data_IF_696052848486
#
_entry.id   IF_696052848486
#
_cell.length_a   1.000
_cell.length_b   1.000
_cell.length_c   1.000
_cell.angle_alpha   90.00
_cell.angle_beta   90.00
_cell.angle_gamma   90.00
#
_symmetry.space_group_name_H-M   'P 1'
#
loop_
_entity.id
_entity.type
_entity.pdbx_description
1 polymer ?
#
# COMPACT_ATOMS: atom_id res chain seq x y z
N UNK A 1 -57.68 39.68 21.71
CA UNK A 1 -58.01 38.16 22.01
C UNK A 1 -58.04 37.49 20.84
N UNK A 2 -56.57 36.50 20.46
CA UNK A 2 -56.90 35.65 19.52
C UNK A 2 -58.27 34.43 19.81
N UNK A 3 -59.44 34.00 18.50
CA UNK A 3 -59.43 33.33 19.28
C UNK A 3 -59.10 31.61 18.42
N UNK A 4 -59.54 30.68 19.02
CA UNK A 4 -59.33 29.50 18.42
C UNK A 4 -59.01 29.41 17.11
N UNK A 5 -60.62 30.28 16.01
CA UNK A 5 -59.98 29.89 14.90
C UNK A 5 -58.98 30.75 14.06
N UNK A 6 -58.23 31.38 15.02
CA UNK A 6 -57.56 32.49 14.33
C UNK A 6 -56.04 32.01 14.39
N UNK A 7 -56.03 31.18 15.31
CA UNK A 7 -55.04 29.82 15.55
C UNK A 7 -54.71 28.93 14.58
N UNK A 8 -56.07 28.10 14.16
CA UNK A 8 -56.18 27.22 12.93
C UNK A 8 -56.44 28.05 12.18
N UNK A 9 -56.72 29.15 11.43
CA UNK A 9 -56.32 29.39 10.44
C UNK A 9 -55.08 29.82 10.11
N UNK A 10 -53.83 30.46 10.54
CA UNK A 10 -52.66 30.99 10.88
C UNK A 10 -51.86 29.03 10.54
N UNK A 11 -52.32 28.18 11.26
CA UNK A 11 -51.86 26.71 11.40
C UNK A 11 -51.87 26.39 9.83
N UNK A 12 -53.07 26.63 9.46
CA UNK A 12 -53.37 26.34 7.95
C UNK A 12 -52.70 26.86 7.03
N UNK A 13 -52.70 28.08 7.31
CA UNK A 13 -51.69 28.91 6.30
C UNK A 13 -50.16 28.75 6.08
N UNK A 14 -50.06 28.35 7.57
CA UNK A 14 -48.31 28.30 7.64
C UNK A 14 -47.98 26.81 6.82
N UNK A 15 -48.68 25.62 7.21
CA UNK A 15 -49.07 24.64 6.40
C UNK A 15 -49.22 24.31 4.93
N UNK A 16 -49.97 25.33 4.44
CA UNK A 16 -49.85 25.45 3.11
C UNK A 16 -49.06 26.25 2.60
N UNK A 17 -48.21 27.23 3.26
CA UNK A 17 -47.10 27.59 2.40
C UNK A 17 -46.05 26.93 2.94
N UNK A 18 -45.77 26.25 3.92
CA UNK A 18 -44.55 25.44 4.46
C UNK A 18 -44.03 24.41 3.33
N UNK A 19 -45.82 23.76 3.19
CA UNK A 19 -45.35 21.97 2.21
C UNK A 19 -45.50 22.62 0.66
N UNK A 20 -45.68 23.66 0.35
CA UNK A 20 -44.80 24.20 -1.05
C UNK A 20 -43.59 23.96 -0.66
N UNK A 21 -43.01 24.77 0.15
CA UNK A 21 -41.55 24.96 0.42
C UNK A 21 -41.05 23.69 0.66
N UNK A 22 -41.48 22.56 1.52
CA UNK A 22 -40.85 21.53 1.94
C UNK A 22 -41.05 20.40 1.24
N UNK A 23 -41.52 20.70 -0.14
CA UNK A 23 -41.67 20.37 -1.16
C UNK A 23 -40.94 20.50 -2.89
N UNK A 24 -40.55 21.43 -2.25
CA UNK A 24 -39.28 21.92 -3.52
C UNK A 24 -37.83 21.34 -3.21
N UNK A 25 -37.26 21.10 -3.96
CA UNK A 25 -35.40 20.41 -3.72
C UNK A 25 -34.69 21.38 -2.90
N UNK A 26 -34.75 23.06 -2.76
CA UNK A 26 -34.04 23.56 -1.63
C UNK A 26 -35.02 23.49 -0.40
N UNK A 27 -36.10 23.16 -0.01
CA UNK A 27 -37.00 23.15 0.87
C UNK A 27 -36.63 22.46 1.90
N UNK A 28 -36.74 20.86 0.85
CA UNK A 28 -35.72 19.35 1.37
C UNK A 28 -34.29 19.68 2.65
N UNK A 29 -33.64 20.25 1.12
CA UNK A 29 -32.35 21.03 1.45
C UNK A 29 -32.26 21.42 3.07
N UNK A 30 -33.05 23.00 2.81
CA UNK A 30 -32.90 23.69 3.85
C UNK A 30 -33.84 22.73 5.79
N UNK A 31 -34.71 22.18 4.98
CA UNK A 31 -35.37 21.21 6.58
C UNK A 31 -33.95 20.32 7.01
N UNK A 32 -33.41 19.44 5.95
CA UNK A 32 -32.68 18.64 5.96
C UNK A 32 -31.29 19.27 6.93
N UNK A 33 -30.86 20.59 6.70
CA UNK A 33 -29.76 21.49 7.58
C UNK A 33 -30.47 21.69 8.88
N UNK A 34 -31.68 22.38 8.95
CA UNK A 34 -32.47 22.81 9.99
C UNK A 34 -32.53 21.64 10.97
N UNK A 35 -33.10 20.17 10.52
CA UNK A 35 -32.88 18.98 11.49
C UNK A 35 -31.56 18.80 11.48
N UNK A 36 -30.10 19.30 10.86
CA UNK A 36 -28.94 18.01 10.80
C UNK A 36 -28.49 19.67 12.19
N UNK A 37 -28.83 20.59 12.30
CA UNK A 37 -28.31 21.74 13.01
C UNK A 37 -28.80 21.82 14.34
N UNK A 38 -30.10 21.16 14.56
CA UNK A 38 -31.10 21.07 15.34
C UNK A 38 -30.71 19.66 16.05
N UNK A 39 -30.41 18.77 15.85
CA UNK A 39 -29.29 17.54 15.80
C UNK A 39 -27.79 18.06 16.68
N UNK A 40 -27.16 18.42 15.98
CA UNK A 40 -25.84 19.05 16.57
C UNK A 40 -26.44 19.53 18.25
N UNK A 41 -26.92 20.46 17.64
CA UNK A 41 -27.43 21.40 19.48
C UNK A 41 -27.54 20.60 20.48
N UNK A 42 -28.68 19.85 19.66
CA UNK A 42 -29.75 18.60 21.49
C UNK A 42 -28.79 17.99 21.28
N UNK A 43 -28.03 17.32 20.58
CA UNK A 43 -27.39 15.87 20.36
C UNK A 43 -26.08 16.31 20.11
N UNK A 44 -25.11 17.06 20.88
CA UNK A 44 -23.71 16.89 20.35
C UNK A 44 -22.79 16.10 19.91
N UNK A 45 -22.90 14.73 20.50
CA UNK A 45 -22.27 13.16 20.42
C UNK A 45 -22.58 12.62 19.53
N UNK A 46 -23.56 12.87 18.49
CA UNK A 46 -24.51 12.40 16.71
C UNK A 46 -23.33 13.54 16.35
N UNK A 47 -22.85 15.24 16.65
CA UNK A 47 -21.84 15.28 15.87
C UNK A 47 -20.85 15.10 15.46
N UNK A 48 -20.67 14.56 16.35
CA UNK A 48 -18.76 13.91 15.87
C UNK A 48 -18.57 11.90 15.84
N UNK A 49 -17.61 12.48 15.19
CA UNK A 49 -17.44 10.83 14.60
C UNK A 49 -15.88 10.45 15.15
N UNK A 50 -15.55 9.03 15.54
CA UNK A 50 -14.18 8.75 15.66
C UNK A 50 -12.95 9.18 14.96
N UNK A 51 -11.48 9.27 15.80
CA UNK A 51 -10.15 9.89 14.85
C UNK A 51 -9.75 8.35 14.93
N UNK A 52 -9.10 8.52 13.87
CA UNK A 52 -7.54 7.24 14.00
C UNK A 52 -7.04 8.03 11.91
N UNK A 53 -5.71 8.90 13.01
CA UNK A 53 -4.82 9.09 11.82
C UNK A 53 -3.60 8.65 11.99
N UNK A 54 -2.81 8.81 10.82
CA UNK A 54 -1.50 7.68 10.72
C UNK A 54 -0.46 8.27 12.02
N UNK A 55 -0.60 9.55 12.85
CA UNK A 55 0.26 9.68 13.89
C UNK A 55 -0.23 8.78 15.39
N UNK A 56 -1.63 9.01 15.26
CA UNK A 56 -2.07 7.88 16.19
C UNK A 56 -1.65 6.19 15.89
N UNK A 57 -0.95 5.73 14.95
CA UNK A 57 -0.58 4.28 14.92
C UNK A 57 0.74 4.18 15.10
N UNK A 58 0.99 3.34 16.16
CA UNK A 58 2.58 3.33 16.75
C UNK A 58 3.14 2.59 16.24
N UNK A 59 4.59 2.93 16.84
CA UNK A 59 5.48 2.27 15.90
C UNK A 59 6.13 0.60 15.90
N UNK A 60 7.00 0.21 15.03
CA UNK A 60 6.70 -1.05 15.01
C UNK A 60 6.13 -1.84 14.31
N UNK A 61 5.58 -3.44 14.39
CA UNK A 61 4.90 -4.17 13.28
C UNK A 61 2.76 -3.71 13.65
N UNK A 62 2.25 -3.35 12.77
CA UNK A 62 1.35 -3.00 12.52
C UNK A 62 -0.03 -4.44 12.99
N UNK A 63 0.35 -5.10 12.61
CA UNK A 63 -0.59 -6.58 13.12
C UNK A 63 0.45 -7.24 13.34
N UNK A 64 0.25 -8.04 14.91
CA UNK A 64 0.95 -9.12 15.28
C UNK A 64 0.23 -10.63 14.67
N UNK A 65 -1.14 -10.39 14.65
CA UNK A 65 -2.26 -11.46 13.97
C UNK A 65 -2.08 -11.50 12.89
N UNK A 66 -1.29 -12.77 12.20
CA UNK A 66 -2.30 -13.07 10.96
C UNK A 66 -1.36 -14.84 11.48
N UNK A 67 -2.64 -15.88 11.97
CA UNK A 67 -2.31 -17.07 11.87
C UNK A 67 -1.35 -18.00 10.54
N UNK A 68 -0.08 -17.85 11.11
CA UNK A 68 0.94 -18.10 9.57
C UNK A 68 0.34 -19.32 9.09
N UNK A 69 -0.51 -19.71 8.78
CA UNK A 69 -0.67 -20.82 7.95
C UNK A 69 -2.84 -21.18 7.87
N UNK A 70 -3.61 -20.50 8.25
CA UNK A 70 -4.73 -20.81 8.38
C UNK A 70 -5.02 -20.30 6.53
N UNK A 71 -5.79 -21.34 6.09
CA UNK A 71 -5.29 -20.90 4.54
C UNK A 71 -5.64 -20.07 4.03
N UNK A 72 -4.71 -19.60 2.71
CA UNK A 72 -5.60 -18.36 2.36
C UNK A 72 -6.73 -18.50 1.64
N UNK A 73 -7.03 -20.08 1.48
CA UNK A 73 -8.70 -20.09 1.15
C UNK A 73 -9.93 -19.94 2.46
N UNK A 74 -9.32 -19.83 3.82
CA UNK A 74 -10.46 -19.39 5.05
C UNK A 74 -10.69 -17.63 5.17
N UNK A 75 -9.26 -17.24 4.65
CA UNK A 75 -9.46 -15.88 5.15
C UNK A 75 -10.24 -15.47 3.28
N UNK A 76 -10.55 -16.40 2.05
CA UNK A 76 -11.38 -16.36 1.00
C UNK A 76 -12.93 -16.24 1.38
N UNK A 77 -13.16 -16.84 2.81
CA UNK A 77 -14.80 -16.96 2.94
C UNK A 77 -15.03 -16.09 4.34
N UNK A 78 -14.09 -15.15 4.90
CA UNK A 78 -14.55 -14.00 5.60
C UNK A 78 -15.32 -12.85 4.58
N UNK A 79 -16.68 -13.58 4.30
CA UNK A 79 -17.44 -12.37 3.74
C UNK A 79 -17.49 -11.37 4.63
N UNK A 80 -17.85 -9.96 3.94
CA UNK A 80 -18.12 -8.99 4.62
C UNK A 80 -19.37 -9.23 5.51
N UNK A 81 -19.40 -9.06 6.56
CA UNK A 81 -20.38 -9.13 7.09
C UNK A 81 -21.32 -7.66 7.25
N UNK A 82 -22.18 -7.06 6.53
CA UNK A 82 -22.79 -5.86 6.71
C UNK A 82 -23.46 -5.97 8.04
N UNK A 83 -23.07 -5.08 8.59
CA UNK A 83 -23.01 -5.04 10.20
C UNK A 83 -23.11 -3.22 10.26
N UNK A 84 -23.39 -2.74 11.22
CA UNK A 84 -23.57 -1.60 12.02
C UNK A 84 -21.68 -1.26 12.02
N UNK A 85 -21.06 -0.52 12.08
CA UNK A 85 -19.60 -0.38 12.09
C UNK A 85 -18.73 -1.75 11.76
N UNK A 86 -18.61 -2.30 10.39
CA UNK A 86 -18.37 -3.19 9.59
C UNK A 86 -17.04 -2.93 9.30
N UNK A 87 -16.61 -1.01 9.61
CA UNK A 87 -15.63 -0.63 9.53
C UNK A 87 -14.24 -1.22 10.34
N UNK A 88 -15.18 -1.84 11.66
CA UNK A 88 -13.85 -2.09 13.07
C UNK A 88 -13.90 -3.42 12.56
N UNK A 89 -14.37 -4.60 11.63
CA UNK A 89 -14.00 -5.44 11.00
C UNK A 89 -12.85 -5.66 10.45
N UNK A 90 -13.14 -4.65 9.78
CA UNK A 90 -11.24 -3.63 8.52
C UNK A 90 -10.51 -3.27 8.85
N UNK A 91 -10.81 -2.38 9.89
CA UNK A 91 -9.73 -1.11 10.26
C UNK A 91 -9.18 -1.84 11.38
N UNK A 92 -9.95 -2.30 12.66
CA UNK A 92 -8.97 -2.75 13.77
C UNK A 92 -8.64 -4.32 13.80
N UNK A 93 -8.93 -4.56 12.58
CA UNK A 93 -7.58 -6.02 12.04
C UNK A 93 -6.68 -6.00 11.64
N UNK A 94 -6.48 -4.44 10.93
CA UNK A 94 -5.21 -4.30 10.56
C UNK A 94 -4.45 -3.02 11.07
N UNK A 95 -5.42 -2.67 12.19
CA UNK A 95 -4.59 -2.00 12.95
C UNK A 95 -5.20 -2.05 14.29
N UNK A 96 -4.72 -3.44 14.80
CA UNK A 96 -5.41 -3.98 16.35
C UNK A 96 -4.63 -2.94 17.25
N UNK A 97 -3.27 -2.78 17.12
CA UNK A 97 -2.79 -2.24 18.88
C UNK A 97 -3.03 -0.49 18.42
N UNK A 98 -3.50 -0.07 17.84
CA UNK A 98 -4.13 1.47 17.41
C UNK A 98 -5.42 1.24 18.19
N UNK A 99 -6.17 0.53 17.55
CA UNK A 99 -7.49 0.24 18.25
C UNK A 99 -7.75 -0.36 19.62
N UNK A 100 -6.83 -0.68 20.07
CA UNK A 100 -6.81 -1.78 21.20
C UNK A 100 -5.72 -0.87 22.66
N UNK A 101 -4.95 0.23 21.83
CA UNK A 101 -4.27 1.14 23.21
C UNK A 101 -4.78 1.57 23.70
N UNK A 102 -3.91 0.93 24.91
CA UNK A 102 -4.66 1.89 26.23
C UNK A 102 -4.38 4.06 26.65
N UNK A 103 -3.39 4.23 25.41
CA UNK A 103 -2.82 5.13 25.16
C UNK A 103 -3.63 6.11 23.94
N UNK A 104 -4.57 5.05 23.29
CA UNK A 104 -4.80 5.70 22.50
C UNK A 104 -6.19 6.88 22.89
N UNK A 105 -6.10 8.02 23.09
CA UNK A 105 -6.88 9.14 23.27
C UNK A 105 -8.04 8.55 22.48
N UNK A 106 -9.12 8.83 22.89
CA UNK A 106 -10.36 9.01 22.18
C UNK A 106 -10.75 10.17 21.61
N UNK A 107 -10.08 10.59 20.24
CA UNK A 107 -10.33 11.50 19.81
C UNK A 107 -11.59 11.22 18.91
N UNK A 108 -12.31 12.46 19.45
CA UNK A 108 -13.57 12.65 18.54
C UNK A 108 -13.66 14.26 17.99
N UNK A 109 -13.83 13.55 16.80
CA UNK A 109 -13.81 15.05 16.36
C UNK A 109 -15.40 15.52 15.73
N UNK A 110 -15.29 16.88 14.83
CA UNK A 110 -16.92 16.94 14.66
C UNK A 110 -16.77 16.64 13.16
N UNK A 111 -18.24 16.19 13.33
CA UNK A 111 -18.05 15.58 11.84
C UNK A 111 -18.81 16.74 10.98
N UNK A 112 -18.42 16.81 9.38
CA UNK A 112 -18.19 17.86 8.06
C UNK A 112 -20.21 17.68 8.51
N UNK A 113 -20.95 18.83 8.21
CA UNK A 113 -22.17 19.34 7.81
C UNK A 113 -22.86 18.28 6.62
N UNK A 114 -22.22 18.51 6.01
CA UNK A 114 -22.22 17.37 4.93
C UNK A 114 -22.74 15.98 5.42
N UNK A 115 -22.35 15.43 6.23
CA UNK A 115 -22.28 14.23 6.27
C UNK A 115 -23.53 14.10 7.18
N UNK A 116 -24.06 12.64 7.35
CA UNK A 116 -25.45 12.16 7.62
C UNK A 116 -25.03 12.32 9.85
N UNK A 117 -25.86 13.51 10.22
CA UNK A 117 -25.61 12.71 11.81
C UNK A 117 -26.00 11.97 12.57
N UNK A 118 -26.86 10.79 11.86
CA UNK A 118 -27.54 9.54 12.73
C UNK A 118 -26.21 8.69 11.96
N UNK A 119 -25.61 8.65 11.24
CA UNK A 119 -24.60 7.36 10.80
C UNK A 119 -23.04 7.83 11.57
N UNK A 120 -22.80 6.47 12.15
CA UNK A 120 -20.95 6.79 12.67
C UNK A 120 -20.31 6.35 11.53
N UNK A 121 -19.14 7.57 11.89
CA UNK A 121 -18.54 7.12 10.79
C UNK A 121 -17.24 7.40 11.53
N UNK A 122 -15.61 7.24 10.89
CA UNK A 122 -13.93 7.21 11.43
C UNK A 122 -13.40 7.88 10.69
N UNK A 123 -13.04 8.96 11.14
CA UNK A 123 -12.29 10.55 10.52
C UNK A 123 -10.68 9.72 10.27
N UNK A 124 -10.14 9.55 9.52
CA UNK A 124 -9.14 8.80 8.85
C UNK A 124 -8.35 10.34 8.38
N UNK A 125 -7.00 9.93 7.33
CA UNK A 125 -6.45 10.89 7.03
C UNK A 125 -5.88 9.53 5.70
N UNK A 126 -5.38 10.23 4.38
CA UNK A 126 -5.16 9.95 3.17
C UNK A 126 -4.20 8.59 3.62
N UNK A 127 -2.87 9.49 4.16
CA UNK A 127 -1.75 8.14 4.59
C UNK A 127 -2.46 6.84 5.31
N UNK A 128 -3.20 6.78 6.12
CA UNK A 128 -3.65 5.83 7.07
C UNK A 128 -4.45 4.97 6.44
N UNK A 129 -5.01 5.72 5.35
CA UNK A 129 -6.19 4.54 4.47
C UNK A 129 -5.72 3.85 3.05
N UNK A 130 -4.25 4.48 2.76
CA UNK A 130 -3.16 4.34 1.86
C UNK A 130 -2.50 3.29 2.00
N UNK A 131 -2.06 2.79 3.56
CA UNK A 131 -1.41 1.71 4.56
C UNK A 131 -2.49 0.96 4.79
N UNK A 132 -3.77 1.02 5.10
CA UNK A 132 -4.64 0.18 4.87
C UNK A 132 -4.88 -0.81 3.57
N UNK A 133 -4.90 -0.12 2.55
CA UNK A 133 -4.56 -0.45 0.72
C UNK A 133 -3.40 -1.31 0.73
N UNK A 134 -2.44 -0.89 1.17
CA UNK A 134 -1.65 -1.57 1.18
C UNK A 134 -1.32 -3.00 1.99
N UNK A 135 -1.73 -2.81 3.30
CA UNK A 135 -2.07 -4.06 4.34
C UNK A 135 -2.99 -5.22 3.41
N UNK A 136 -4.24 -4.39 2.67
CA UNK A 136 -5.09 -5.44 2.69
C UNK A 136 -5.12 -5.94 0.80
N UNK A 137 -4.62 -5.05 0.15
CA UNK A 137 -4.12 -5.83 -1.18
C UNK A 137 -3.67 -6.85 -1.71
N UNK A 138 -4.79 -8.00 -1.90
CA UNK A 138 -3.99 -8.79 -2.82
C UNK A 138 -3.14 -8.85 -4.02
N UNK A 139 -2.04 -9.49 -4.02
CA UNK A 139 -1.39 -9.59 -5.01
C UNK A 139 -2.56 -10.62 -6.25
N UNK A 140 -2.73 -10.32 -7.55
CA UNK A 140 -3.41 -11.23 -8.31
C UNK A 140 -2.56 -12.22 -9.41
N UNK A 141 -2.58 -13.42 -8.78
CA UNK A 141 -2.01 -14.24 -10.27
C UNK A 141 -3.08 -14.52 -10.89
N UNK A 142 -2.65 -14.98 -12.37
CA UNK A 142 -3.49 -15.17 -12.94
C UNK A 142 -2.83 -16.90 -13.09
N UNK A 143 -3.83 -17.82 -13.80
CA UNK A 143 -3.33 -19.41 -13.81
C UNK A 143 -2.06 -19.28 -14.63
N UNK A 144 -1.03 -19.61 -13.74
CA UNK A 144 0.70 -18.97 -15.07
C UNK A 144 0.71 -18.37 -14.83
N UNK A 145 1.36 -17.47 -13.89
CA UNK A 145 1.66 -16.85 -13.99
C UNK A 145 2.67 -16.83 -12.66
N UNK A 146 3.99 -16.92 -12.65
CA UNK A 146 5.29 -16.57 -11.80
C UNK A 146 4.77 -15.42 -10.82
N UNK A 147 4.74 -14.29 -10.94
CA UNK A 147 4.82 -12.87 -10.54
C UNK A 147 2.90 -12.48 -10.62
N UNK A 148 2.72 -12.19 -8.93
CA UNK A 148 1.59 -11.02 -9.01
C UNK A 148 1.45 -9.78 -9.75
N UNK A 149 0.06 -9.97 -10.49
CA UNK A 149 -0.50 -8.45 -11.10
C UNK A 149 -1.54 -7.99 -10.05
N UNK A 150 -0.79 -6.62 -9.81
CA UNK A 150 -1.80 -5.93 -8.69
C UNK A 150 -2.77 -5.08 -9.72
N UNK A 151 -3.70 -5.62 -9.50
CA UNK A 151 -5.06 -5.22 -10.27
C UNK A 151 -5.28 -4.51 -9.56
N UNK A 152 -5.46 -2.93 -9.84
CA UNK A 152 -6.41 -1.94 -9.37
C UNK A 152 -7.78 -1.66 -10.32
N UNK A 153 -8.63 -1.94 -10.07
CA UNK A 153 -9.90 -1.94 -11.26
C UNK A 153 -10.28 -0.78 -10.91
N UNK A 154 -10.09 0.74 -11.62
CA UNK A 154 -10.78 1.77 -11.46
C UNK A 154 -11.95 1.19 -11.86
N UNK A 155 -12.95 1.55 -11.19
CA UNK A 155 -14.74 1.64 -11.51
C UNK A 155 -15.20 3.08 -11.11
N UNK A 156 -16.08 3.80 -11.96
CA UNK A 156 -16.58 5.31 -11.88
C UNK A 156 -17.50 5.24 -10.41
N UNK A 157 -17.39 4.30 -9.57
CA UNK A 157 -18.59 4.03 -8.38
C UNK A 157 -16.96 4.18 -7.21
N UNK A 158 -15.82 3.93 -7.17
CA UNK A 158 -14.70 3.88 -6.99
C UNK A 158 -13.58 3.17 -6.86
N UNK A 159 -13.02 2.31 -5.60
CA UNK A 159 -12.05 1.50 -6.27
C UNK A 159 -11.75 0.28 -5.53
N UNK A 160 -12.13 -0.29 -6.31
CA UNK A 160 -11.61 -2.32 -5.96
C UNK A 160 -10.10 -2.67 -6.21
N UNK A 161 -9.94 -3.14 -4.82
CA UNK A 161 -8.60 -4.21 -5.02
C UNK A 161 -9.11 -5.73 -4.30
N UNK A 162 -9.18 -6.59 -5.25
CA UNK A 162 -8.91 -7.88 -6.03
C UNK A 162 -9.86 -8.77 -3.92
N UNK A 163 -9.44 -8.38 -3.24
CA UNK A 163 -10.16 -8.85 -1.44
C UNK A 163 -9.92 -7.76 -0.86
N UNK A 164 -9.72 -6.57 -1.27
CA UNK A 164 -10.16 -5.14 -0.28
C UNK A 164 -11.00 -4.10 -1.08
N UNK A 165 -12.03 -3.96 -1.53
CA UNK A 165 -13.13 -2.97 -1.55
C UNK A 165 -12.72 -1.35 -0.52
N UNK A 166 -11.96 -0.39 -1.69
CA UNK A 166 -12.14 1.05 -1.09
C UNK A 166 -12.81 1.68 -1.85
N UNK A 167 -14.28 1.63 -1.26
CA UNK A 167 -15.43 2.19 -1.95
C UNK A 167 -15.08 3.87 -1.94
N UNK A 168 -14.82 4.87 -2.94
CA UNK A 168 -14.54 6.27 -2.24
C UNK A 168 -15.52 7.36 -3.40
N UNK A 169 -15.94 8.05 -2.95
CA UNK A 169 -16.77 9.28 -3.74
C UNK A 169 -16.44 10.46 -3.25
N UNK A 170 -17.07 11.29 -3.45
CA UNK A 170 -17.06 13.04 -2.60
C UNK A 170 -18.95 12.83 -2.28
N UNK A 171 -19.03 13.49 -1.53
CA UNK A 171 -20.20 13.90 -0.93
C UNK A 171 -20.49 15.30 -2.22
N UNK A 172 -21.76 14.90 -2.82
CA UNK A 172 -21.86 16.17 -3.76
C UNK A 172 -21.85 17.53 -3.17
N UNK A 173 -21.87 18.73 -3.99
CA UNK A 173 -21.28 20.17 -3.32
C UNK A 173 -21.03 20.11 -1.99
N UNK A 174 -19.92 19.31 -1.86
CA UNK A 174 -18.39 19.13 -0.07
C UNK A 174 -17.93 19.12 -1.06
N UNK A 175 -16.61 19.18 0.05
CA UNK A 175 -14.60 18.74 -0.57
C UNK A 175 -15.21 17.77 0.85
N UNK A 176 -15.66 16.59 1.09
CA UNK A 176 -15.68 15.54 2.02
C UNK A 176 -15.88 14.45 1.40
N UNK A 177 -14.84 14.08 1.55
CA UNK A 177 -14.36 12.46 0.86
C UNK A 177 -14.65 11.29 1.80
N UNK A 178 -15.79 10.82 1.33
CA UNK A 178 -16.26 9.62 2.44
C UNK A 178 -15.77 8.03 1.72
N UNK A 179 -15.46 6.83 2.08
CA UNK A 179 -14.72 5.41 2.08
C UNK A 179 -15.44 4.86 3.04
N UNK A 180 -15.59 3.90 1.73
CA UNK A 180 -16.35 2.38 3.00
C UNK A 180 -15.32 1.16 2.39
N UNK A 181 -14.54 0.55 2.99
CA UNK A 181 -13.70 -0.49 3.46
C UNK A 181 -14.28 -1.66 3.82
N UNK A 182 -13.72 -2.74 2.96
CA UNK A 182 -14.18 -3.99 2.99
C UNK A 182 -12.58 -4.80 2.64
N UNK A 183 -12.68 -5.75 3.53
CA UNK A 183 -10.85 -6.81 3.49
C UNK A 183 -10.45 -7.14 4.53
N UNK A 184 -9.36 -8.01 4.71
CA UNK A 184 -8.73 -8.32 5.90
C UNK A 184 -7.33 -8.06 5.37
N UNK A 185 -6.38 -8.02 6.78
CA UNK A 185 -4.96 -7.54 6.40
C UNK A 185 -4.28 -9.09 5.76
N UNK A 186 -3.24 -8.77 5.06
CA UNK A 186 -2.69 -10.17 4.12
C UNK A 186 -0.56 -10.06 4.66
N UNK A 187 -0.52 -8.96 4.91
CA UNK A 187 0.64 -8.29 4.91
C UNK A 187 1.17 -8.37 6.09
N UNK A 188 2.30 -8.81 6.42
CA UNK A 188 3.49 -8.74 8.01
C UNK A 188 3.87 -7.14 7.83
N UNK A 189 3.74 -6.50 8.35
CA UNK A 189 4.52 -4.60 7.99
C UNK A 189 4.55 -3.54 9.08
N UNK A 190 5.66 -3.57 9.08
CA UNK A 190 5.78 -2.62 9.81
C UNK A 190 5.34 -1.53 9.96
N UNK A 191 4.92 -0.04 10.73
CA UNK A 191 4.59 0.96 9.97
C UNK A 191 5.69 1.77 9.41
N UNK A 192 7.67 1.44 9.88
CA UNK A 192 8.29 1.83 8.99
C UNK A 192 8.40 1.30 7.61
N UNK A 193 8.26 0.18 7.04
CA UNK A 193 7.86 -0.29 6.40
C UNK A 193 6.24 0.39 5.07
N UNK A 194 5.45 0.48 5.51
CA UNK A 194 4.34 1.70 5.11
C UNK A 194 5.08 2.73 4.81
N UNK A 195 5.75 3.52 6.15
CA UNK A 195 6.24 4.63 5.34
C UNK A 195 6.89 4.61 4.37
N UNK A 196 8.15 3.75 4.26
CA UNK A 196 9.27 3.45 3.54
C UNK A 196 8.11 3.60 1.63
N UNK A 197 7.59 2.76 1.81
CA UNK A 197 6.84 2.47 0.84
C UNK A 197 5.57 3.44 0.09
N UNK A 198 5.49 4.22 1.21
CA UNK A 198 4.21 5.58 0.74
C UNK A 198 5.20 7.06 0.30
N UNK A 199 6.44 6.82 1.01
CA UNK A 199 7.80 7.94 0.49
C UNK A 199 8.26 7.52 -0.91
N UNK A 200 8.04 6.33 -1.66
CA UNK A 200 8.33 6.31 -3.02
C UNK A 200 9.57 4.88 -3.04
N UNK A 201 9.72 4.28 -1.58
CA UNK A 201 10.41 3.40 -1.75
C UNK A 201 9.92 2.08 -2.87
N UNK A 202 10.99 1.05 -3.57
CA UNK A 202 10.73 0.71 -4.11
C UNK A 202 9.91 -1.25 -3.76
N UNK A 203 8.99 -1.20 -4.41
CA UNK A 203 7.99 -2.45 -3.90
C UNK A 203 8.42 -3.53 -3.00
N UNK A 204 9.70 -3.97 -3.16
CA UNK A 204 10.24 -4.58 -2.39
C UNK A 204 10.49 -4.19 -0.84
N UNK A 205 10.56 -2.95 -1.06
CA UNK A 205 11.43 -2.67 0.33
C UNK A 205 10.26 -2.96 1.66
N UNK A 206 11.37 -3.77 2.62
CA UNK A 206 10.95 -3.97 4.20
C UNK A 206 12.33 -3.15 5.28
N UNK A 207 12.07 -2.99 6.17
CA UNK A 207 13.06 -2.78 7.30
C UNK A 207 14.04 -3.92 7.10
N UNK A 208 13.19 -5.34 7.38
CA UNK A 208 14.31 -6.80 7.22
C UNK A 208 13.79 -7.67 6.39
N UNK A 209 14.35 -8.41 6.06
CA UNK A 209 14.63 -9.18 4.72
C UNK A 209 14.57 -10.63 5.73
N UNK A 210 13.47 -11.38 5.61
CA UNK A 210 13.21 -13.00 6.15
C UNK A 210 13.68 -14.10 5.34
N UNK A 211 14.74 -14.38 6.27
CA UNK A 211 15.12 -15.58 5.81
C UNK A 211 15.04 -16.92 7.05
N UNK A 212 14.07 -17.85 6.24
CA UNK A 212 13.58 -18.90 7.11
C UNK A 212 13.07 -18.27 8.63
N UNK A 213 12.88 -18.98 9.16
CA UNK A 213 11.67 -18.57 10.46
C UNK A 213 12.16 -17.40 11.01
N UNK A 214 13.58 -17.60 11.43
CA UNK A 214 14.17 -16.73 12.51
C UNK A 214 15.51 -15.59 12.30
N UNK A 215 15.90 -15.99 10.81
CA UNK A 215 16.86 -14.36 10.69
C UNK A 215 16.06 -13.80 10.19
N UNK A 216 16.82 -12.58 10.77
CA UNK A 216 16.00 -10.94 9.96
C UNK A 216 17.40 -10.11 9.51
N UNK A 217 16.86 -9.68 8.30
CA UNK A 217 18.50 -9.04 7.34
C UNK A 217 18.19 -7.92 7.15
N UNK A 218 18.98 -6.57 8.21
CA UNK A 218 18.30 -5.22 7.49
C UNK A 218 18.72 -5.15 5.82
N UNK A 219 17.51 -4.66 5.40
CA UNK A 219 17.19 -4.42 4.16
C UNK A 219 18.36 -3.00 3.55
N UNK A 220 18.74 -3.15 2.61
CA UNK A 220 19.89 -2.79 1.66
C UNK A 220 19.93 -1.02 1.72
N UNK A 221 18.39 -0.47 2.13
CA UNK A 221 17.98 0.90 1.45
C UNK A 221 17.87 1.30 3.16
N UNK A 222 18.88 2.04 3.65
CA UNK A 222 18.88 2.40 5.23
C UNK A 222 18.35 4.60 5.03
N UNK A 223 18.33 4.77 4.05
CA UNK A 223 18.39 6.10 4.01
C UNK A 223 17.78 6.50 2.65
N UNK A 224 17.02 7.58 2.61
CA UNK A 224 16.21 7.94 1.04
C UNK A 224 16.96 7.58 -0.09
N UNK A 225 18.41 8.05 0.22
CA UNK A 225 19.51 8.33 -0.69
C UNK A 225 19.91 6.34 -1.51
N UNK A 226 19.68 5.67 -0.84
CA UNK A 226 20.12 4.12 -1.28
C UNK A 226 18.72 3.77 -2.24
N UNK A 227 17.96 4.37 -2.41
CA UNK A 227 16.89 3.88 -3.43
C UNK A 227 18.08 3.66 -4.88
N UNK A 228 18.37 4.31 -5.08
CA UNK A 228 19.30 4.02 -6.72
C UNK A 228 20.28 3.08 -6.28
N UNK A 229 20.22 2.63 -5.27
CA UNK A 229 22.09 2.10 -5.45
C UNK A 229 21.11 0.25 -5.60
N UNK A 230 22.26 -0.66 -5.92
CA UNK A 230 22.19 -1.57 -6.75
C UNK A 230 21.35 -2.72 -5.68
N UNK A 231 22.47 -2.73 -3.76
CA UNK A 231 22.20 -3.32 -3.03
C UNK A 231 20.41 -4.21 -3.06
N UNK A 232 19.70 -3.09 -3.05
CA UNK A 232 18.12 -3.82 -2.94
C UNK A 232 17.75 -4.79 -4.19
N UNK A 233 18.22 -4.45 -5.15
CA UNK A 233 17.87 -5.71 -6.31
C UNK A 233 18.54 -6.93 -6.27
N UNK A 234 19.61 -7.15 -5.50
CA UNK A 234 20.39 -8.03 -5.00
C UNK A 234 19.58 -8.76 -3.62
N UNK A 235 19.04 -8.27 -3.08
CA UNK A 235 18.04 -8.31 -1.57
C UNK A 235 16.89 -8.74 -2.84
N UNK A 236 16.50 -8.64 -3.69
CA UNK A 236 14.97 -9.20 -4.68
C UNK A 236 15.41 -10.63 -5.34
N UNK A 237 17.14 -10.93 -5.72
CA UNK A 237 17.19 -11.98 -6.11
C UNK A 237 17.54 -13.05 -4.68
N UNK A 238 17.63 -12.86 -3.45
CA UNK A 238 18.12 -13.49 -2.69
C UNK A 238 17.19 -14.02 -1.97
N UNK A 239 15.69 -13.07 -1.45
CA UNK A 239 15.24 -13.32 -1.11
C UNK A 239 13.39 -13.66 -1.45
N UNK A 240 12.84 -14.17 -0.87
CA UNK A 240 11.30 -14.68 -1.06
C UNK A 240 10.67 -13.29 -0.65
N UNK A 241 10.32 -12.51 -1.09
CA UNK A 241 9.69 -10.91 -0.90
C UNK A 241 9.18 -10.92 -2.24
N UNK A 242 7.50 -10.79 -2.17
CA UNK A 242 6.44 -10.30 -3.00
C UNK A 242 6.38 -8.72 -2.72
N UNK A 243 6.60 -8.17 -3.96
CA UNK A 243 6.53 -6.53 -4.28
C UNK A 243 5.09 -6.03 -3.87
N UNK A 244 5.03 -5.40 -2.72
CA UNK A 244 3.70 -5.02 -2.11
C UNK A 244 3.41 -3.54 -3.45
N UNK A 245 1.75 -3.48 -2.84
CA UNK A 245 1.36 -2.02 -3.70
C UNK A 245 2.10 -0.85 -2.86
N UNK A 246 2.30 -0.02 -4.34
CA UNK A 246 3.10 1.53 -3.81
C UNK A 246 3.30 2.28 -5.24
N UNK A 247 4.47 3.69 -4.86
CA UNK A 247 4.29 4.52 -5.73
C UNK A 247 5.51 3.93 -6.62
N UNK A 248 5.15 4.22 -8.10
CA UNK A 248 6.28 3.39 -8.82
C UNK A 248 7.35 4.89 -8.85
N UNK A 249 8.73 3.89 -8.68
CA UNK A 249 9.56 4.98 -8.64
C UNK A 249 8.96 5.99 -10.29
N UNK A 250 9.25 7.52 -10.59
CA UNK A 250 9.77 8.23 -11.71
C UNK A 250 10.00 7.16 -12.85
N UNK A 251 9.72 6.89 -13.87
CA UNK A 251 10.14 6.32 -15.22
C UNK A 251 11.62 6.51 -15.39
N UNK A 252 12.16 7.91 -14.97
CA UNK A 252 14.00 8.45 -15.50
C UNK A 252 14.40 7.44 -14.09
N UNK A 253 13.65 6.98 -13.07
CA UNK A 253 14.58 6.36 -11.87
C UNK A 253 14.53 5.04 -12.04
N UNK A 254 13.45 4.05 -12.50
CA UNK A 254 13.24 2.69 -12.36
C UNK A 254 14.04 1.74 -12.53
N UNK A 255 15.23 2.16 -13.62
CA UNK A 255 15.98 1.44 -14.28
C UNK A 255 17.33 1.59 -13.94
N UNK A 256 17.72 2.80 -13.00
CA UNK A 256 18.63 3.35 -12.33
C UNK A 256 19.11 2.23 -11.53
N UNK A 257 18.82 1.65 -10.07
CA UNK A 257 19.28 0.32 -9.77
C UNK A 257 19.74 -0.39 -10.53
N UNK A 258 18.99 -0.54 -11.75
CA UNK A 258 19.37 -2.10 -12.40
C UNK A 258 20.71 -1.90 -13.19
N UNK A 259 20.90 -0.84 -13.94
CA UNK A 259 22.20 -0.13 -14.80
C UNK A 259 23.36 0.00 -13.09
N UNK A 260 23.65 0.10 -12.05
CA UNK A 260 23.76 0.20 -11.23
C UNK A 260 24.65 -1.06 -11.07
N UNK A 261 23.31 -2.30 -11.29
CA UNK A 261 24.19 -3.60 -11.09
C UNK A 261 25.30 -3.97 -12.13
N UNK A 262 24.64 -3.56 -13.62
CA UNK A 262 25.81 -3.32 -14.82
C UNK A 262 26.92 -3.20 -14.50
N UNK A 263 27.04 -1.57 -14.03
CA UNK A 263 28.09 -1.08 -13.56
C UNK A 263 28.66 -1.91 -12.26
N UNK A 264 28.18 -2.32 -11.72
CA UNK A 264 29.10 -2.68 -10.56
C UNK A 264 29.61 -4.08 -10.89
N UNK A 265 28.88 -5.06 -11.97
CA UNK A 265 29.46 -6.20 -12.66
C UNK A 265 30.39 -6.18 -13.57
N UNK A 266 30.49 -5.14 -14.51
CA UNK A 266 31.54 -4.92 -15.79
C UNK A 266 32.44 -4.43 -14.87
N UNK A 267 32.50 -3.27 -14.25
CA UNK A 267 33.34 -2.39 -14.03
C UNK A 267 34.30 -2.62 -12.34
N UNK A 268 33.89 -3.45 -11.61
CA UNK A 268 34.49 -3.94 -10.39
C UNK A 268 34.66 -5.34 -10.11
N UNK A 269 33.51 -5.77 -10.24
CA UNK A 269 33.85 -7.82 -10.95
C UNK A 269 34.32 -8.29 -11.58
N UNK A 270 33.83 -7.71 -13.13
CA UNK A 270 34.79 -8.35 -14.29
C UNK A 270 36.07 -8.82 -13.99
N UNK A 271 36.89 -7.48 -13.77
CA UNK A 271 38.12 -6.93 -13.89
C UNK A 271 39.06 -7.96 -13.06
N UNK A 272 38.48 -8.36 -11.99
CA UNK A 272 39.34 -9.31 -11.30
C UNK A 272 38.85 -10.52 -11.03
N UNK A 273 38.02 -11.30 -12.24
CA UNK A 273 37.59 -12.50 -12.39
C UNK A 273 37.90 -12.32 -14.11
N UNK A 274 38.44 -12.09 -15.01
CA UNK A 274 38.58 -11.72 -16.39
C UNK A 274 38.12 -12.87 -17.46
N UNK A 275 38.61 -14.26 -16.73
CA UNK A 275 38.20 -15.49 -17.33
C UNK A 275 37.62 -16.48 -17.10
N UNK A 276 36.15 -15.55 -16.14
CA UNK A 276 34.80 -16.52 -15.31
C UNK A 276 33.82 -16.15 -16.76
N UNK A 277 33.34 -17.11 -17.48
CA UNK A 277 32.31 -16.68 -18.19
C UNK A 277 31.27 -16.70 -17.30
N UNK A 278 30.71 -17.05 -16.33
CA UNK A 278 29.85 -16.73 -15.57
C UNK A 278 29.36 -15.28 -15.80
N UNK A 279 30.58 -14.46 -14.74
CA UNK A 279 30.13 -13.18 -15.15
C UNK A 279 30.05 -12.29 -16.12
N UNK A 280 30.86 -12.38 -17.23
CA UNK A 280 31.24 -12.84 -18.85
C UNK A 280 29.37 -12.57 -18.68
N UNK A 281 28.73 -13.51 -18.65
CA UNK A 281 26.94 -14.07 -19.28
C UNK A 281 26.29 -13.45 -17.98
N UNK A 282 26.39 -12.82 -17.28
CA UNK A 282 25.64 -12.02 -16.26
C UNK A 282 25.67 -10.80 -16.62
N UNK A 283 26.97 -10.07 -16.95
CA UNK A 283 27.17 -8.85 -17.64
C UNK A 283 26.32 -8.48 -18.92
N UNK A 284 26.58 -9.55 -19.80
CA UNK A 284 25.41 -9.47 -21.39
C UNK A 284 24.07 -9.51 -20.55
N UNK A 285 23.57 -10.55 -19.74
CA UNK A 285 22.11 -10.63 -19.41
C UNK A 285 21.68 -9.24 -18.78
N UNK A 286 22.45 -8.99 -17.74
CA UNK A 286 21.95 -7.46 -17.12
C UNK A 286 21.97 -6.07 -17.96
N UNK A 287 23.00 -6.07 -18.88
CA UNK A 287 22.66 -4.97 -20.10
C UNK A 287 22.05 -5.27 -20.77
N UNK A 288 21.48 -6.09 -21.04
CA UNK A 288 20.46 -6.46 -22.00
C UNK A 288 19.26 -6.15 -21.53
N UNK A 289 18.68 -6.17 -20.31
CA UNK A 289 17.58 -6.28 -19.65
C UNK A 289 17.37 -4.75 -19.42
N UNK A 290 18.75 -4.21 -18.83
CA UNK A 290 18.39 -2.51 -18.83
C UNK A 290 18.12 -1.70 -20.05
N UNK A 291 18.82 -2.26 -21.32
CA UNK A 291 18.94 -1.67 -22.04
C UNK A 291 17.71 -1.72 -22.93
N UNK A 292 16.70 -2.45 -23.33
CA UNK A 292 15.55 -3.22 -23.72
C UNK A 292 14.32 -3.24 -22.54
N UNK A 293 14.40 -2.90 -21.18
CA UNK A 293 13.81 -2.96 -20.36
C UNK A 293 12.87 -4.44 -19.88
N UNK A 294 13.19 -5.44 -20.83
CA UNK A 294 12.63 -6.71 -20.88
C UNK A 294 13.40 -7.91 -20.52
N UNK A 295 12.82 -9.08 -20.09
CA UNK A 295 13.43 -10.41 -19.38
C UNK A 295 13.31 -10.90 -20.72
N UNK A 296 12.71 -10.80 -21.77
CA UNK A 296 12.26 -11.84 -22.85
C UNK A 296 13.49 -11.86 -23.88
N UNK A 297 13.96 -13.07 -24.22
CA UNK A 297 15.27 -13.24 -24.57
C UNK A 297 16.49 -13.41 -24.18
N UNK A 298 16.76 -13.33 -22.73
CA UNK A 298 17.56 -13.44 -21.83
C UNK A 298 18.11 -14.99 -21.47
N UNK A 299 17.31 -15.64 -22.15
CA UNK A 299 17.79 -17.56 -22.04
C UNK A 299 19.55 -18.03 -22.39
N UNK A 300 19.20 -16.64 -24.43
CA UNK A 300 20.41 -16.64 -25.33
C UNK A 300 21.64 -16.53 -24.54
N UNK A 301 21.82 -15.64 -23.26
CA UNK A 301 22.70 -15.45 -22.69
C UNK A 301 23.31 -15.86 -21.53
N UNK A 302 22.72 -16.60 -20.98
CA UNK A 302 22.68 -17.70 -19.61
C UNK A 302 23.50 -19.14 -20.06
N UNK A 303 24.33 -19.07 -19.04
CA UNK A 303 25.01 -20.34 -18.94
C UNK A 303 24.07 -21.01 -17.88
N UNK A 304 24.38 -22.37 -18.24
CA UNK A 304 23.66 -23.60 -17.26
C UNK A 304 23.66 -22.96 -15.82
N UNK A 305 24.85 -22.56 -15.33
CA UNK A 305 25.48 -22.02 -14.05
C UNK A 305 24.54 -21.14 -13.38
N UNK A 306 24.12 -20.43 -13.98
CA UNK A 306 23.14 -18.75 -13.94
C UNK A 306 21.40 -19.49 -13.48
N UNK A 307 20.81 -20.61 -14.02
CA UNK A 307 19.80 -21.13 -13.88
C UNK A 307 19.04 -21.27 -12.95
N UNK A 308 17.40 -20.68 -12.68
CA UNK A 308 16.64 -20.61 -11.55
C UNK A 308 16.82 -21.02 -10.56
N UNK A 309 17.72 -21.26 -9.69
CA UNK A 309 18.10 -21.60 -8.45
C UNK A 309 18.24 -20.40 -7.19
N UNK A 310 17.65 -19.96 -6.67
CA UNK A 310 17.41 -18.58 -5.49
C UNK A 310 18.79 -19.13 -4.65
N UNK A 311 19.73 -18.38 -4.57
CA UNK A 311 21.02 -18.87 -4.11
C UNK A 311 20.57 -19.20 -2.52
N UNK A 312 20.76 -20.42 -1.67
CA UNK A 312 21.06 -20.39 -0.48
C UNK A 312 22.40 -20.08 -0.02
N UNK A 313 22.67 -19.00 0.46
CA UNK A 313 23.77 -18.52 0.82
C UNK A 313 23.54 -18.09 2.79
N UNK A 314 25.29 -17.85 3.83
CA UNK A 314 24.48 -17.64 5.05
C UNK A 314 24.03 -16.41 5.47
N UNK A 315 23.74 -15.87 6.58
CA UNK A 315 23.35 -14.33 6.36
C UNK A 315 24.36 -13.49 6.37
N UNK A 316 25.63 -13.59 6.69
CA UNK A 316 26.90 -12.84 6.24
C UNK A 316 27.15 -12.65 5.53
N UNK A 317 26.70 -13.55 4.41
CA UNK A 317 27.25 -13.83 2.73
C UNK A 317 26.36 -12.94 2.25
N UNK A 318 24.62 -13.22 2.90
CA UNK A 318 23.74 -12.00 1.91
C UNK A 318 24.20 -11.06 2.26
N UNK A 319 24.88 -10.08 3.27
CA UNK A 319 24.83 -8.81 3.70
C UNK A 319 26.01 -8.28 3.14
N UNK A 320 27.12 -9.47 2.67
CA UNK A 320 28.43 -8.64 2.15
C UNK A 320 27.61 -8.53 0.25
N UNK A 321 26.49 -9.45 0.06
CA UNK A 321 26.51 -9.59 -1.07
C UNK A 321 25.71 -8.40 -1.55
N UNK A 322 24.73 -7.73 -1.37
CA UNK A 322 24.06 -6.83 -0.83
C UNK A 322 24.55 -5.23 -0.65
N UNK A 323 25.99 -5.41 0.13
CA UNK A 323 26.73 -4.56 0.77
C UNK A 323 27.61 -3.90 -0.77
N UNK A 324 28.31 -5.05 -1.40
CA UNK A 324 29.07 -5.19 -2.64
C UNK A 324 28.22 -4.19 -3.75
N UNK A 325 26.91 -4.45 -4.01
CA UNK A 325 25.96 -4.02 -4.69
C UNK A 325 25.42 -2.27 -4.54
N UNK A 326 25.48 -2.14 -3.24
CA UNK A 326 25.46 -1.04 -2.57
C UNK A 326 26.45 0.07 -2.54
N UNK A 327 27.71 -0.51 -2.41
CA UNK A 327 28.54 0.49 -2.37
C UNK A 327 29.60 0.80 -4.00
N UNK A 328 30.22 1.73 -4.34
CA UNK A 328 31.12 2.56 -5.47
C UNK A 328 31.99 2.03 -5.56
N UNK A 329 32.26 2.12 -4.14
CA UNK A 329 34.07 1.48 -3.81
C UNK A 329 34.57 0.31 -4.86
N UNK A 330 35.85 0.37 -5.29
CA UNK A 330 36.88 -0.80 -5.41
C UNK A 330 36.51 -1.69 -4.30
N UNK A 331 36.35 -3.32 -4.76
CA UNK A 331 36.76 -4.40 -3.77
C UNK A 331 38.06 -4.25 -3.60
N UNK A 332 38.22 -4.60 -1.51
CA UNK A 332 38.88 -4.69 -1.11
C UNK A 332 39.60 -6.04 -1.24
N UNK A 333 40.74 -6.09 -0.24
CA UNK A 333 41.34 -7.51 -0.68
C UNK A 333 40.51 -8.44 0.26
N UNK A 334 39.94 -7.72 1.18
CA UNK A 334 39.03 -8.32 2.27
C UNK A 334 37.88 -9.19 1.26
N UNK A 335 37.69 -8.35 0.68
CA UNK A 335 35.98 -8.67 0.03
C UNK A 335 35.85 -9.64 -0.96
N UNK A 336 36.96 -9.45 -1.64
CA UNK A 336 37.51 -10.76 -2.91
C UNK A 336 37.64 -11.71 -2.45
N UNK A 337 38.43 -11.86 -1.03
CA UNK A 337 38.76 -13.38 -0.49
C UNK A 337 37.25 -13.95 0.12
N UNK A 338 36.10 -13.06 0.41
CA UNK A 338 34.86 -13.43 1.15
C UNK A 338 34.18 -13.57 -0.18
N UNK A 339 34.38 -12.98 -1.10
CA UNK A 339 33.34 -12.76 -2.46
C UNK A 339 33.89 -14.38 -3.28
N UNK A 340 34.85 -14.34 -3.27
CA UNK A 340 35.51 -15.33 -4.46
C UNK A 340 34.58 -16.96 -4.03
N UNK A 341 33.97 -17.44 -2.65
CA UNK A 341 33.35 -18.71 -2.24
C UNK A 341 31.86 -18.48 -2.80
N UNK A 342 31.58 -17.42 -2.88
CA UNK A 342 30.20 -17.23 -2.78
C UNK A 342 29.73 -16.31 -4.34
N UNK A 343 30.52 -16.34 -5.02
CA UNK A 343 30.41 -15.74 -6.62
C UNK A 343 29.53 -15.52 -7.38
N UNK A 344 29.10 -17.35 -7.60
CA UNK A 344 28.03 -17.68 -8.16
C UNK A 344 26.63 -17.37 -7.85
N UNK A 345 26.93 -17.74 -6.95
CA UNK A 345 25.57 -17.35 -6.02
C UNK A 345 25.11 -16.20 -6.05
N UNK A 346 26.27 -14.80 -6.19
CA UNK A 346 25.90 -13.81 -5.90
C UNK A 346 25.54 -13.01 -7.67
N UNK A 347 26.17 -13.73 -8.09
CA UNK A 347 25.45 -13.79 -9.90
C UNK A 347 24.43 -14.16 -9.95
N UNK A 348 23.60 -15.46 -9.95
CA UNK A 348 22.55 -15.92 -9.98
C UNK A 348 21.78 -14.58 -8.99
N UNK A 349 22.03 -14.20 -8.18
CA UNK A 349 21.27 -12.87 -7.21
C UNK A 349 20.79 -12.06 -7.99
N UNK A 350 22.00 -11.25 -8.50
CA UNK A 350 22.23 -10.55 -9.46
C UNK A 350 21.21 -10.53 -10.71
N UNK A 351 21.21 -11.57 -11.42
CA UNK A 351 20.46 -11.52 -12.57
C UNK A 351 19.30 -11.82 -12.52
N UNK A 352 18.81 -12.96 -11.21
CA UNK A 352 17.32 -13.62 -10.85
C UNK A 352 16.83 -11.90 -10.30
N UNK A 353 17.32 -11.37 -9.31
CA UNK A 353 16.94 -9.80 -8.89
C UNK A 353 16.71 -8.76 -10.12
N UNK A 354 17.35 -8.31 -11.07
CA UNK A 354 17.45 -7.89 -11.56
C UNK A 354 16.28 -8.15 -12.98
N UNK A 355 16.00 -9.50 -13.05
CA UNK A 355 14.77 -10.53 -13.49
C UNK A 355 13.34 -9.64 -13.27
N UNK A 356 13.17 -9.90 -11.75
CA UNK A 356 12.08 -10.24 -11.31
C UNK A 356 11.77 -8.70 -10.81
N UNK A 357 12.43 -7.27 -11.04
CA UNK A 357 12.47 -6.25 -10.84
C UNK A 357 12.28 -5.64 -12.56
N UNK A 358 12.60 -5.92 -13.59
CA UNK A 358 12.22 -5.60 -15.02
C UNK A 358 10.68 -6.27 -15.13
N UNK A 359 10.75 -7.91 -14.62
CA UNK A 359 8.95 -8.42 -15.29
C UNK A 359 7.83 -7.39 -14.40
N UNK A 360 8.26 -7.11 -13.14
CA UNK A 360 7.66 -6.63 -12.10
C UNK A 360 7.40 -4.93 -12.91
N UNK A 361 8.14 -4.33 -13.23
CA UNK A 361 8.07 -2.90 -13.87
C UNK A 361 7.20 -2.80 -15.27
N UNK A 362 7.58 -3.85 -16.14
CA UNK A 362 6.90 -4.28 -17.68
C UNK A 362 5.61 -4.12 -17.04
N UNK A 363 4.92 -5.51 -16.16
CA UNK A 363 3.84 -5.56 -16.20
C UNK A 363 2.76 -4.30 -15.56
N UNK A 364 3.67 -3.43 -15.02
CA UNK A 364 2.90 -2.98 -14.32
C UNK A 364 3.41 -1.33 -14.44
N UNK A 365 3.58 -1.31 -15.82
CA UNK A 365 3.82 0.36 -16.98
C UNK A 365 2.38 1.23 -16.99
N UNK A 366 1.31 0.35 -17.03
CA UNK A 366 0.52 1.08 -17.22
C UNK A 366 -0.90 1.75 -15.84
N UNK A 367 0.01 1.44 -14.47
CA UNK A 367 -0.30 1.34 -13.08
C UNK A 367 0.39 2.42 -12.30
N UNK A 368 0.99 3.95 -13.15
CA UNK A 368 2.09 4.97 -12.69
C UNK A 368 1.24 5.66 -11.93
N UNK A 369 -0.41 6.10 -11.94
CA UNK A 369 -1.57 6.57 -11.19
C UNK A 369 -2.11 5.44 -10.35
N UNK A 370 -1.23 4.85 -9.49
CA UNK A 370 -1.83 3.54 -8.05
C UNK A 370 -2.54 4.24 -7.16
N UNK A 371 -2.00 5.47 -6.74
CA UNK A 371 -2.71 6.91 -5.88
C UNK A 371 -4.29 7.58 -6.27
N UNK A 372 -5.05 7.08 -6.18
CA UNK A 372 -6.51 8.10 -6.77
C UNK A 372 -5.81 9.42 -6.37
N UNK A 373 -6.11 10.34 -7.47
CA UNK A 373 -6.11 11.76 -7.13
C UNK A 373 -6.43 12.34 -5.97
N UNK A 374 -7.84 11.93 -5.57
CA UNK A 374 -8.25 12.85 -4.50
C UNK A 374 -7.59 12.47 -3.26
N UNK A 375 -6.84 10.97 -3.16
CA UNK A 375 -5.81 10.80 -1.93
C UNK A 375 -4.31 11.16 -1.99
N UNK A 376 -4.05 11.59 -3.02
CA UNK A 376 -2.28 12.28 -3.58
C UNK A 376 -1.76 13.46 -2.31
N UNK A 377 -2.94 13.81 -1.81
CA UNK A 377 -2.46 14.57 -0.89
C UNK A 377 -2.72 14.03 1.12
N UNK A 378 -1.35 13.55 1.20
CA UNK A 378 -1.47 12.55 2.56
C UNK A 378 -2.35 12.79 3.74
N UNK A 379 -2.28 14.10 3.87
CA UNK A 379 -3.05 15.05 5.72
C UNK A 379 -4.34 15.23 4.88
N UNK A 380 -5.25 14.51 3.38
CA UNK A 380 -6.63 15.02 3.49
C UNK A 380 -7.47 13.99 4.12
N UNK A 381 -8.34 14.75 4.86
CA UNK A 381 -9.32 14.21 5.67
C UNK A 381 -10.17 13.16 4.87
N UNK A 382 -10.35 11.84 5.17
CA UNK A 382 -11.61 10.99 4.83
C UNK A 382 -12.47 10.20 5.90
N UNK A 383 -13.70 10.16 5.58
CA UNK A 383 -14.44 9.76 6.38
C UNK A 383 -15.03 7.86 5.77
N UNK A 384 -14.42 8.06 7.29
CA UNK A 384 -15.09 5.91 6.71
C UNK A 384 -16.17 5.49 7.48
N UNK A 385 -17.39 4.79 6.37
CA UNK A 385 -18.81 4.84 6.55
C UNK A 385 -18.72 3.30 7.19
N UNK A 386 -20.02 2.61 7.35
CA UNK A 386 -20.01 1.24 7.64
C UNK A 386 -21.19 0.81 6.14
N UNK A 387 -22.05 -0.49 6.32
CA UNK A 387 -22.44 -1.17 5.98
C UNK A 387 -24.02 -0.65 5.75
N UNK A 388 -24.29 0.39 6.26
CA UNK A 388 -25.57 0.77 6.65
C UNK A 388 -26.03 1.55 5.37
N UNK A 389 -25.90 1.19 3.70
CA UNK A 389 -26.65 1.88 2.69
C UNK A 389 -27.93 1.85 2.94
N UNK A 390 -28.11 4.20 2.95
CA UNK A 390 -29.83 4.28 2.47
C UNK A 390 -30.48 3.32 1.87
N UNK A 391 -31.12 2.30 1.68
CA UNK A 391 -32.11 1.63 1.03
C UNK A 391 -32.76 3.07 0.51
N UNK A 392 -32.23 3.88 -0.10
CA UNK A 392 -33.19 5.45 -0.90
C UNK A 392 -34.12 4.45 -1.65
#
# INVERSE_FOLDING_TARGET
MFTWSDIGTLAAVLTLVTLPLVMSENGIKFLSLAIKTLLRTTRPSLAKCERLLWEDIPEGIISEDLPVRESITQLRNTTHSSSKRCWLNSLAKVFPRTWNSPFRRPARVDKPISLACLREYVCTDAKTLLAFIICSARPRYSDGETYPRSVIDWYPEGLRFSVAAVELWEVENSNTLVAHLHGSMLHHLTKGDLEGILAGYPPWYREYLQKGQNQRIPHPIQEPSDIFRAGWVIAVGLFWTTPLLGPQLDRTLKYKPIKRVFDILSEKIMPEYPDNDNIISAVKVVRYMWETGSDSGVERYLTPDLFYDRPNLSESCCVLAMRVFNDLCKLSHEDKSNLTPILLQVLQAAVHGTKTVVSHYKDHELNEDWVPPCLRDPKRLVYIQDCSRENH
#
